data_IF_109105843832
#
_entry.id   IF_109105843832
#
_cell.length_a   1.000
_cell.length_b   1.000
_cell.length_c   1.000
_cell.angle_alpha   90.00
_cell.angle_beta   90.00
_cell.angle_gamma   90.00
#
_symmetry.space_group_name_H-M   'P 1'
#
loop_
_entity.id
_entity.type
_entity.pdbx_description
1 polymer ?
#
# COMPACT_ATOMS: atom_id res chain seq x y z
N UNK A 1 -7.39 -15.69 -19.49
CA UNK A 1 -6.17 -16.18 -18.95
C UNK A 1 -5.66 -15.01 -17.48
N UNK A 2 -6.02 -14.66 -16.53
CA UNK A 2 -6.03 -13.74 -15.81
C UNK A 2 -4.23 -12.99 -15.34
N UNK A 3 -3.86 -11.99 -15.60
CA UNK A 3 -2.20 -11.77 -15.57
C UNK A 3 -2.15 -11.37 -14.31
N UNK A 4 -3.41 -11.52 -13.60
CA UNK A 4 -2.96 -11.47 -11.77
C UNK A 4 -3.40 -12.56 -11.00
N UNK A 5 -2.72 -13.24 -9.77
CA UNK A 5 -2.49 -13.83 -8.82
C UNK A 5 -3.93 -13.81 -8.21
N UNK A 6 -5.48 -12.80 -8.19
CA UNK A 6 -6.33 -12.91 -7.66
C UNK A 6 -6.03 -12.66 -5.80
N UNK A 7 -5.00 -12.29 -5.77
CA UNK A 7 -5.09 -11.82 -4.05
C UNK A 7 -5.31 -11.00 -3.40
N UNK A 8 -5.11 -10.66 -2.13
CA UNK A 8 -6.07 -9.83 -1.33
C UNK A 8 -4.62 -9.12 -0.59
N UNK A 9 -5.03 -7.86 -0.50
CA UNK A 9 -4.17 -7.29 -0.01
C UNK A 9 -4.84 -5.90 1.08
N UNK A 10 -4.31 -5.57 1.95
CA UNK A 10 -4.49 -3.81 3.04
C UNK A 10 -3.67 -3.58 2.74
N UNK A 11 -4.23 -2.05 2.24
CA UNK A 11 -3.23 -1.24 2.21
C UNK A 11 -4.18 0.03 3.24
N UNK A 12 -2.81 0.66 3.67
CA UNK A 12 -2.82 1.49 5.22
C UNK A 12 -2.54 2.54 4.82
N UNK A 13 -3.56 3.49 4.22
CA UNK A 13 -3.05 5.00 4.46
C UNK A 13 -2.98 6.30 5.01
N UNK A 14 -1.82 6.53 5.74
CA UNK A 14 -1.42 7.32 6.63
C UNK A 14 -1.50 8.85 6.75
N UNK A 15 -2.46 9.45 7.48
CA UNK A 15 -2.56 10.76 7.19
C UNK A 15 -2.09 11.07 8.96
N UNK A 16 -1.52 12.45 9.14
CA UNK A 16 -0.57 12.64 10.37
C UNK A 16 -1.00 14.33 10.88
N UNK A 17 -1.42 14.31 11.79
CA UNK A 17 -1.96 15.86 12.02
C UNK A 17 -0.72 16.10 13.10
N UNK A 18 -0.10 17.86 12.49
CA UNK A 18 1.17 18.25 13.01
C UNK A 18 0.63 19.08 14.40
N UNK A 19 -0.84 19.15 14.55
CA UNK A 19 -1.03 20.48 15.81
C UNK A 19 -1.44 19.46 16.92
N UNK A 20 -2.10 18.33 16.76
CA UNK A 20 -2.14 17.16 17.32
C UNK A 20 -1.06 15.76 18.00
N UNK A 21 -0.22 15.93 16.84
CA UNK A 21 0.67 14.78 16.83
C UNK A 21 -0.33 13.29 16.71
N UNK A 22 -1.31 13.44 16.23
CA UNK A 22 -1.86 12.43 16.38
C UNK A 22 -2.29 11.35 14.68
N UNK A 23 -1.76 10.51 14.75
CA UNK A 23 -1.28 9.75 13.74
C UNK A 23 -2.92 8.76 13.22
N UNK A 24 -3.35 8.82 12.09
CA UNK A 24 -4.43 7.64 11.65
C UNK A 24 -4.47 7.03 10.27
N UNK A 25 -4.82 5.99 10.22
CA UNK A 25 -4.86 4.91 9.42
C UNK A 25 -6.28 5.00 8.82
N UNK A 26 -6.27 4.71 7.40
CA UNK A 26 -7.32 4.68 6.70
C UNK A 26 -7.36 2.92 5.92
N UNK A 27 -7.60 1.65 6.16
CA UNK A 27 -7.31 0.77 5.81
C UNK A 27 -8.59 0.83 4.39
N UNK A 28 -8.10 0.14 3.26
CA UNK A 28 -8.55 -0.47 2.03
C UNK A 28 -8.07 -1.53 1.60
N UNK A 29 -9.15 -2.41 1.38
CA UNK A 29 -9.32 -3.69 0.90
C UNK A 29 -9.25 -3.92 -0.58
N UNK A 30 -8.13 -4.09 -1.29
CA UNK A 30 -7.54 -4.12 -2.49
C UNK A 30 -7.88 -6.04 -2.84
N UNK A 31 -8.75 -6.23 -3.89
CA UNK A 31 -8.61 -7.62 -4.10
C UNK A 31 -8.76 -7.69 -5.50
N UNK A 32 -8.40 -9.14 -5.45
CA UNK A 32 -8.03 -9.01 -7.35
C UNK A 32 -6.67 -8.69 -7.57
N UNK A 33 -5.78 -8.12 -6.77
CA UNK A 33 -4.13 -7.79 -7.10
C UNK A 33 -3.53 -8.75 -7.40
N UNK A 34 -2.43 -8.59 -8.19
CA UNK A 34 -1.25 -9.25 -8.16
C UNK A 34 -0.31 -9.61 -7.10
N UNK A 35 0.25 -10.04 -6.12
CA UNK A 35 1.82 -9.85 -5.38
C UNK A 35 2.93 -10.42 -5.59
N UNK A 36 3.96 -9.99 -6.24
CA UNK A 36 4.94 -10.63 -6.83
C UNK A 36 6.43 -10.47 -5.33
N UNK A 37 6.16 -11.60 -5.18
CA UNK A 37 7.60 -11.23 -3.96
C UNK A 37 9.25 -11.65 -4.59
N UNK A 38 10.14 -10.63 -4.63
CA UNK A 38 11.35 -10.70 -5.27
C UNK A 38 12.42 -11.13 -4.64
N UNK A 39 12.35 -11.44 -2.77
CA UNK A 39 13.11 -11.60 -1.69
C UNK A 39 14.38 -12.67 -1.83
N UNK A 40 14.34 -13.77 -2.92
CA UNK A 40 15.16 -14.53 -3.37
C UNK A 40 15.78 -14.49 -4.55
N UNK A 41 15.24 -13.35 -5.46
CA UNK A 41 16.55 -13.03 -6.69
C UNK A 41 17.19 -11.80 -6.47
N UNK A 42 17.34 -11.02 -5.97
CA UNK A 42 18.16 -9.67 -6.03
C UNK A 42 19.34 -9.43 -5.26
N UNK A 43 19.29 -10.51 -4.17
CA UNK A 43 20.79 -10.56 -3.70
C UNK A 43 21.74 -10.88 -4.59
N UNK A 44 21.53 -11.84 -5.52
CA UNK A 44 22.82 -12.48 -6.21
C UNK A 44 23.20 -11.82 -7.41
N UNK A 45 22.67 -10.51 -8.02
CA UNK A 45 22.91 -10.49 -8.96
C UNK A 45 23.86 -8.84 -9.37
N UNK A 46 23.45 -7.74 -8.32
CA UNK A 46 23.69 -5.89 -8.24
C UNK A 46 23.98 -5.20 -7.29
N UNK A 47 24.55 -6.31 -6.18
CA UNK A 47 24.96 -5.08 -4.96
C UNK A 47 24.63 -3.84 -5.01
N UNK A 48 23.17 -3.71 -5.58
CA UNK A 48 22.20 -2.42 -5.08
C UNK A 48 21.14 -2.83 -4.01
N UNK A 49 21.48 -2.14 -3.05
CA UNK A 49 21.09 -2.07 -1.70
C UNK A 49 19.36 -1.88 -1.57
N UNK A 50 18.63 -1.04 -2.69
CA UNK A 50 17.66 -0.90 -2.67
C UNK A 50 16.87 -1.28 -3.43
N UNK A 51 16.36 -2.75 -4.13
CA UNK A 51 15.63 -3.31 -4.81
C UNK A 51 14.39 -3.93 -3.61
N UNK A 52 12.76 -3.24 -4.61
CA UNK A 52 12.22 -3.86 -3.71
C UNK A 52 11.47 -5.03 -3.35
N UNK A 53 11.41 -5.03 -2.28
CA UNK A 53 11.33 -6.89 -2.14
C UNK A 53 9.95 -7.60 -2.42
N UNK A 54 8.73 -6.94 -2.72
CA UNK A 54 7.83 -7.17 -3.51
C UNK A 54 7.22 -6.32 -4.59
N UNK A 55 6.49 -6.28 -5.28
CA UNK A 55 5.58 -5.58 -6.12
C UNK A 55 4.44 -5.73 -6.09
N UNK A 56 3.41 -5.07 -5.85
CA UNK A 56 1.61 -5.39 -5.92
C UNK A 56 1.67 -4.74 -7.14
N UNK A 57 0.63 -5.07 -8.15
CA UNK A 57 0.12 -4.77 -9.74
C UNK A 57 -1.25 -4.62 -8.54
N UNK A 58 -2.05 -3.56 -9.12
CA UNK A 58 -3.47 -3.35 -8.51
C UNK A 58 -4.21 -2.35 -10.19
N UNK A 59 -4.77 -3.53 -10.85
CA UNK A 59 -5.84 -2.96 -11.81
C UNK A 59 -6.97 -2.20 -11.45
N UNK A 60 -7.01 -0.74 -12.39
CA UNK A 60 -7.69 -0.10 -12.18
C UNK A 60 -9.22 -0.49 -11.98
N UNK A 61 -10.14 -1.30 -12.91
CA UNK A 61 -11.00 -2.07 -12.61
C UNK A 61 -11.29 -2.52 -11.91
N UNK A 62 -10.38 -3.20 -10.52
CA UNK A 62 -10.79 -3.86 -9.64
C UNK A 62 -10.60 -2.77 -8.14
N UNK A 63 -10.47 -1.45 -8.41
CA UNK A 63 -10.65 -0.24 -7.48
C UNK A 63 -11.74 -0.18 -6.84
N UNK A 64 -11.76 -0.33 -5.52
CA UNK A 64 -13.14 0.10 -5.25
C UNK A 64 -13.21 1.50 -4.81
N UNK A 65 -12.34 2.17 -3.88
CA UNK A 65 -11.97 3.40 -4.17
C UNK A 65 -11.98 4.47 -4.41
N UNK A 66 -12.32 5.73 -5.21
CA UNK A 66 -11.57 6.34 -6.69
C UNK A 66 -10.08 6.90 -5.98
N UNK A 67 -8.92 6.91 -6.84
CA UNK A 67 -7.26 7.05 -6.94
C UNK A 67 -8.14 8.81 -6.66
N UNK A 68 -6.31 9.05 -5.69
CA UNK A 68 -6.61 10.75 -5.58
C UNK A 68 -4.68 11.08 -5.32
N UNK A 69 -4.21 11.91 -6.36
CA UNK A 69 -3.05 11.81 -5.62
C UNK A 69 -2.37 12.01 -4.48
N UNK A 70 -1.41 11.48 -3.80
CA UNK A 70 -0.93 11.82 -2.52
C UNK A 70 -1.25 12.65 -2.16
N UNK A 71 -0.78 14.14 -2.68
CA UNK A 71 -1.22 15.90 -2.05
C UNK A 71 -2.47 15.54 -2.34
N UNK A 72 -3.00 15.74 -3.05
CA UNK A 72 -4.86 15.89 -3.29
C UNK A 72 -5.46 15.25 -1.72
N UNK A 73 -5.10 14.13 -1.27
CA UNK A 73 -5.51 12.96 -0.85
C UNK A 73 -4.77 13.75 1.10
N UNK A 74 -3.47 14.39 0.96
CA UNK A 74 -3.40 14.79 1.88
C UNK A 74 -4.08 16.12 3.31
N UNK A 75 -4.45 16.93 1.56
CA UNK A 75 -5.11 17.81 1.94
C UNK A 75 -6.69 17.94 1.93
N UNK A 76 -7.22 16.48 1.90
CA UNK A 76 -8.82 16.77 2.16
C UNK A 76 -9.17 16.97 3.75
N UNK A 77 -10.49 17.21 3.76
CA UNK A 77 -11.18 16.59 5.20
C UNK A 77 -10.50 15.00 5.97
N UNK A 78 -10.15 14.95 6.79
CA UNK A 78 -10.02 13.42 7.79
C UNK A 78 -11.39 12.46 7.45
N UNK A 79 -12.54 13.50 7.73
CA UNK A 79 -13.84 12.72 7.06
C UNK A 79 -13.73 11.86 6.05
N UNK A 80 -13.68 12.68 4.90
CA UNK A 80 -13.44 12.10 3.79
C UNK A 80 -12.26 11.04 2.96
N UNK A 81 -11.06 10.82 4.04
CA UNK A 81 -10.17 10.10 3.69
C UNK A 81 -10.51 8.74 3.28
N UNK A 82 -11.66 8.41 4.78
CA UNK A 82 -11.82 6.94 4.17
C UNK A 82 -12.68 6.24 2.95
N UNK A 83 -13.14 7.85 1.99
CA UNK A 83 -13.89 7.24 0.86
C UNK A 83 -12.73 7.08 -0.40
N UNK A 84 -11.94 7.73 -0.09
CA UNK A 84 -10.32 7.62 -1.45
C UNK A 84 -9.04 6.93 -0.94
N UNK A 85 -8.56 6.25 -1.54
CA UNK A 85 -7.07 5.75 -1.62
C UNK A 85 -6.04 6.30 -2.03
N UNK A 86 -4.83 6.55 -2.08
CA UNK A 86 -4.13 7.04 -2.28
C UNK A 86 -2.11 6.12 -2.32
N UNK A 87 -1.43 6.45 -2.95
CA UNK A 87 -0.20 5.46 -2.28
C UNK A 87 0.76 6.13 -2.38
N UNK A 88 1.49 6.79 -0.87
CA UNK A 88 2.46 7.82 -0.60
C UNK A 88 3.38 6.81 -0.07
N UNK A 89 4.54 6.69 -1.01
CA UNK A 89 6.08 6.35 -0.67
C UNK A 89 6.58 7.19 0.99
N UNK A 90 7.09 6.19 1.41
CA UNK A 90 7.38 5.96 2.87
C UNK A 90 6.76 6.42 4.15
N UNK A 91 5.40 6.35 3.72
CA UNK A 91 3.87 6.99 4.63
C UNK A 91 3.05 5.66 4.63
N UNK A 92 2.24 5.46 3.44
CA UNK A 92 1.73 3.98 3.17
C UNK A 92 2.60 2.79 3.71
N UNK A 93 1.59 1.74 3.91
CA UNK A 93 2.09 0.28 3.52
C UNK A 93 0.89 -0.91 3.79
N UNK A 94 0.88 -1.89 3.35
CA UNK A 94 0.12 -2.78 2.69
C UNK A 94 0.70 -3.79 3.37
N UNK A 95 -0.49 -5.17 3.46
CA UNK A 95 -0.64 -6.25 4.42
C UNK A 95 -1.07 -7.25 3.22
N UNK A 96 -0.32 -8.06 3.11
CA UNK A 96 -1.03 -9.66 2.23
C UNK A 96 -2.55 -9.96 3.02
N UNK A 97 -3.66 -10.29 2.61
CA UNK A 97 -4.62 -10.52 3.71
C UNK A 97 -5.54 -9.36 3.94
N UNK A 98 -6.84 -10.07 4.21
CA UNK A 98 -7.63 -8.60 4.94
C UNK A 98 -7.62 -8.43 6.25
N UNK A 99 -7.20 -6.98 6.80
CA UNK A 99 -6.62 -6.79 8.12
C UNK A 99 -7.62 -5.42 8.08
N UNK A 100 -8.35 -5.21 7.67
CA UNK A 100 -9.38 -3.77 7.30
C UNK A 100 -10.34 -3.89 9.03
N UNK A 101 -10.43 -5.39 9.33
CA UNK A 101 -11.02 -4.97 10.98
C UNK A 101 -10.11 -5.01 12.10
N UNK A 102 -8.73 -4.70 11.97
CA UNK A 102 -7.62 -5.06 12.90
C UNK A 102 -7.75 -3.46 13.86
N UNK A 103 -7.66 -3.96 15.08
CA UNK A 103 -7.80 -3.05 16.16
C UNK A 103 -6.67 -1.90 16.34
N UNK A 104 -5.86 -1.12 16.05
CA UNK A 104 -4.80 -0.39 16.00
C UNK A 104 -4.30 0.48 16.78
N UNK A 105 -3.29 0.43 17.46
CA UNK A 105 -2.45 0.67 18.65
C UNK A 105 -2.94 2.36 18.29
N UNK A 106 -2.89 3.41 19.51
CA UNK A 106 -2.94 4.28 19.43
C UNK A 106 -1.78 4.98 18.50
N UNK A 107 -0.51 4.55 19.20
CA UNK A 107 0.48 4.75 18.61
C UNK A 107 1.55 3.99 17.98
N UNK A 108 2.67 3.84 16.96
CA UNK A 108 3.15 2.98 16.33
C UNK A 108 2.45 1.89 15.72
N UNK A 109 1.61 2.21 15.09
CA UNK A 109 0.43 1.22 14.49
C UNK A 109 0.98 0.55 13.33
N UNK A 110 2.11 1.37 12.39
CA UNK A 110 3.08 0.69 11.33
C UNK A 110 4.29 -0.86 12.50
N UNK A 111 4.70 0.20 13.30
CA UNK A 111 5.74 -1.21 13.74
C UNK A 111 4.99 -2.41 14.33
N UNK A 112 3.53 -1.59 15.05
CA UNK A 112 3.39 -3.37 16.03
C UNK A 112 2.61 -3.90 14.56
N UNK A 113 2.27 -3.66 13.49
CA UNK A 113 1.97 -4.72 12.91
C UNK A 113 3.26 -5.11 11.86
N UNK A 114 3.93 -4.62 11.70
CA UNK A 114 5.21 -4.81 11.29
C UNK A 114 5.62 -6.19 11.73
N UNK A 115 5.67 -6.00 13.24
CA UNK A 115 6.39 -7.04 14.69
C UNK A 115 4.98 -8.24 14.80
N UNK A 116 3.97 -7.94 14.23
CA UNK A 116 2.84 -8.72 14.38
C UNK A 116 2.12 -9.50 13.01
N UNK A 117 2.31 -9.15 12.10
CA UNK A 117 2.20 -9.77 10.48
C UNK A 117 3.14 -9.47 10.06
N UNK A 118 3.15 -11.10 9.19
CA UNK A 118 4.05 -11.66 7.97
C UNK A 118 3.44 -10.55 7.04
N UNK A 119 4.62 -10.32 5.96
CA UNK A 119 3.96 -10.26 4.59
C UNK A 119 3.34 -8.44 4.49
N UNK A 120 3.97 -7.52 5.49
CA UNK A 120 3.77 -6.44 6.02
C UNK A 120 5.43 -5.66 5.04
N UNK A 121 4.65 -4.86 4.50
CA UNK A 121 5.53 -3.70 3.33
C UNK A 121 5.26 -2.67 3.23
N UNK A 122 6.19 -1.58 3.68
CA UNK A 122 6.17 -0.20 3.59
C UNK A 122 6.04 0.40 1.78
N UNK A 123 5.53 0.89 1.29
CA UNK A 123 5.58 1.76 0.13
C UNK A 123 6.66 2.20 -0.36
N UNK A 124 7.52 1.95 -1.40
CA UNK A 124 8.41 2.62 -1.77
C UNK A 124 8.62 3.55 -3.02
N UNK A 125 8.03 2.90 -4.16
CA UNK A 125 7.09 3.35 -5.39
C UNK A 125 5.84 3.16 -5.72
N UNK A 126 5.77 4.11 -6.90
CA UNK A 126 4.36 3.98 -7.34
C UNK A 126 4.71 4.25 -9.16
N UNK A 127 4.22 3.38 -9.67
CA UNK A 127 4.01 4.15 -11.09
C UNK A 127 2.83 3.76 -11.71
N UNK A 128 1.95 4.60 -12.80
CA UNK A 128 0.96 4.75 -13.08
C UNK A 128 0.86 4.33 -14.74
N UNK A 129 0.11 3.04 -14.90
CA UNK A 129 0.10 2.90 -16.49
C UNK A 129 -0.93 2.89 -17.08
N UNK A 130 -1.57 3.25 -18.01
CA UNK A 130 -2.76 3.69 -18.39
C UNK A 130 -2.64 3.68 -19.81
N UNK A 131 -1.94 3.09 -20.52
CA UNK A 131 -2.41 2.90 -22.15
C UNK A 131 -2.35 1.67 -22.21
N UNK A 132 -2.13 0.80 -21.58
CA UNK A 132 -2.32 -0.96 -21.88
C UNK A 132 -2.29 -1.41 -20.64
N UNK A 133 -3.39 -2.29 -20.24
CA UNK A 133 -3.73 -3.12 -19.44
C UNK A 133 -3.59 -1.69 -17.58
N UNK A 134 -4.62 -0.75 -18.21
CA UNK A 134 -4.26 0.23 -17.23
C UNK A 134 -4.27 -0.17 -15.50
N UNK A 135 -3.21 0.07 -15.04
CA UNK A 135 -3.19 -0.53 -13.38
C UNK A 135 -1.71 0.32 -13.10
N UNK A 136 -1.80 0.45 -11.54
CA UNK A 136 -0.43 0.67 -10.43
C UNK A 136 0.26 -0.31 -10.31
N UNK A 137 1.47 -0.02 -10.57
CA UNK A 137 2.51 -0.79 -10.12
C UNK A 137 2.75 -0.30 -8.62
N UNK A 138 3.21 -0.66 -7.97
CA UNK A 138 3.48 -0.47 -6.49
C UNK A 138 4.77 -1.43 -5.51
N UNK A 139 5.91 -0.46 -5.05
CA UNK A 139 7.40 -1.00 -4.78
C UNK A 139 6.89 -1.44 -3.25
N UNK A 140 7.12 -2.24 -2.50
CA UNK A 140 7.61 -2.43 -1.05
C UNK A 140 8.18 -3.09 -0.49
N UNK A 141 8.94 -2.60 0.51
CA UNK A 141 10.38 -3.23 1.64
C UNK A 141 9.88 -3.59 2.80
#
# INVERSE_FOLDING_TARGET
MGFFDNKTVTLFNRSFNAETEEETYYPTLLEGVDLVETKGANVSKSGMDSADAVKLYVDFGNIAKPYLPPKEWENMPDKCKQYFLTFNPAQDFFIKGDHTGTILPKNDAYQWLFDHCDDCYKVTTIDKYEDILSHFEVGGV
#
